data_IF_315637955581
#
_entry.id   IF_315637955581
#
_cell.length_a   1.000
_cell.length_b   1.000
_cell.length_c   1.000
_cell.angle_alpha   90.00
_cell.angle_beta   90.00
_cell.angle_gamma   90.00
#
_symmetry.space_group_name_H-M   'P 1'
#
loop_
_entity.id
_entity.type
_entity.pdbx_description
1 polymer ?
#
# COMPACT_ATOMS: atom_id res chain seq x y z
N UNK A 1 2.16 -28.71 8.12
CA UNK A 1 3.31 -28.15 7.62
C UNK A 1 3.53 -27.04 7.84
N UNK A 2 4.79 -26.75 8.75
CA UNK A 2 5.25 -25.64 8.47
C UNK A 2 6.32 -25.10 7.52
N UNK A 3 5.83 -24.30 6.63
CA UNK A 3 7.08 -23.42 5.10
C UNK A 3 7.39 -22.76 5.86
N UNK A 4 8.90 -22.77 6.64
CA UNK A 4 9.79 -21.48 6.52
C UNK A 4 10.19 -20.83 5.12
N UNK A 5 9.14 -20.21 5.19
CA UNK A 5 9.64 -19.26 3.88
C UNK A 5 10.48 -18.15 4.11
N UNK A 6 11.44 -18.60 3.95
CA UNK A 6 12.24 -17.77 4.05
C UNK A 6 12.52 -16.33 3.24
N UNK A 7 12.29 -14.53 3.55
CA UNK A 7 11.60 -13.75 3.01
C UNK A 7 12.63 -13.26 2.90
N UNK A 8 13.60 -12.92 1.31
CA UNK A 8 14.61 -12.66 0.90
C UNK A 8 14.94 -10.67 1.12
N UNK A 9 13.12 -10.17 1.11
CA UNK A 9 13.32 -8.88 1.42
C UNK A 9 13.17 -8.44 2.90
N UNK A 10 13.48 -7.26 3.67
CA UNK A 10 13.34 -6.64 4.66
C UNK A 10 11.92 -6.06 4.53
N UNK A 11 10.88 -5.82 4.98
CA UNK A 11 9.97 -4.98 5.23
C UNK A 11 9.52 -3.84 6.26
N UNK A 12 9.10 -2.73 5.67
CA UNK A 12 8.87 -1.68 6.39
C UNK A 12 7.71 -1.21 6.82
N UNK A 13 7.65 -0.84 8.32
CA UNK A 13 5.90 -0.82 8.80
C UNK A 13 5.76 0.67 8.17
N UNK A 14 5.19 1.53 7.86
CA UNK A 14 4.83 2.92 7.03
C UNK A 14 2.87 3.06 7.86
N UNK A 15 2.84 4.42 7.70
CA UNK A 15 1.08 4.54 7.94
C UNK A 15 0.76 5.84 6.69
N UNK A 16 0.18 5.63 5.59
CA UNK A 16 -0.02 6.27 4.64
C UNK A 16 -0.97 5.83 4.04
N UNK A 17 -2.27 6.87 3.87
CA UNK A 17 -3.67 6.95 3.12
C UNK A 17 -3.48 6.32 2.09
N UNK A 18 -4.03 5.23 1.12
CA UNK A 18 -3.62 5.05 -0.46
C UNK A 18 -5.37 4.95 -1.06
N UNK A 19 -5.05 5.15 -2.20
CA UNK A 19 -6.25 4.82 -2.99
C UNK A 19 -5.99 3.92 -4.08
N UNK A 20 -7.02 2.93 -4.30
CA UNK A 20 -6.67 1.93 -5.13
C UNK A 20 -7.50 1.98 -6.33
N UNK A 21 -6.89 1.82 -7.30
CA UNK A 21 -7.83 2.01 -8.81
C UNK A 21 -7.27 0.79 -9.57
N UNK A 22 -8.49 0.39 -10.04
CA UNK A 22 -8.37 -0.47 -11.62
C UNK A 22 -8.46 0.25 -12.81
N UNK A 23 -7.27 -0.02 -13.36
CA UNK A 23 -7.08 1.05 -14.43
C UNK A 23 -7.19 2.63 -13.83
N UNK A 24 -7.92 3.31 -14.49
CA UNK A 24 -8.08 4.87 -13.56
C UNK A 24 -9.55 5.01 -13.12
N UNK A 25 -10.16 3.74 -12.58
CA UNK A 25 -11.66 3.67 -11.69
C UNK A 25 -11.11 3.31 -10.54
N UNK A 26 -11.65 4.63 -9.47
CA UNK A 26 -10.87 4.27 -8.46
C UNK A 26 -12.47 2.84 -7.65
N UNK A 27 -11.11 1.62 -7.37
CA UNK A 27 -12.45 0.38 -6.26
C UNK A 27 -11.92 0.74 -4.81
N UNK A 28 -11.15 1.26 -4.56
CA UNK A 28 -11.68 1.16 -2.88
C UNK A 28 -10.70 2.38 -2.26
N UNK A 29 -10.11 2.34 -1.22
CA UNK A 29 -9.15 3.60 -0.46
C UNK A 29 -8.95 2.33 0.86
N UNK A 30 -7.82 2.27 1.70
CA UNK A 30 -7.38 2.06 2.54
C UNK A 30 -5.98 2.47 2.78
N UNK A 31 -5.59 2.04 4.12
CA UNK A 31 -3.94 2.32 4.74
C UNK A 31 -3.07 1.29 4.16
N UNK A 32 -1.63 1.63 3.31
CA UNK A 32 -0.49 1.29 3.50
C UNK A 32 0.35 1.24 4.72
N UNK A 33 -0.02 0.32 5.29
CA UNK A 33 0.67 -0.48 6.30
C UNK A 33 1.85 -0.91 6.56
N UNK A 34 2.77 -1.01 5.44
CA UNK A 34 3.45 -2.46 5.13
C UNK A 34 4.31 -2.00 4.07
N UNK A 35 5.74 -1.77 3.43
CA UNK A 35 6.28 -1.99 2.05
C UNK A 35 7.76 -2.47 2.21
N UNK A 36 8.06 -3.22 1.30
CA UNK A 36 9.12 -3.94 0.86
C UNK A 36 9.46 -3.97 -0.53
N UNK A 37 10.90 -4.08 -0.81
CA UNK A 37 11.54 -4.09 -2.33
C UNK A 37 10.03 -4.52 -3.15
N UNK A 38 9.60 -5.92 -3.12
CA UNK A 38 9.01 -6.57 -4.11
C UNK A 38 7.16 -6.44 -3.60
N UNK A 39 6.77 -5.89 -2.51
CA UNK A 39 5.18 -5.98 -2.19
C UNK A 39 5.11 -4.97 -1.59
N UNK A 40 3.84 -4.77 -0.73
CA UNK A 40 3.27 -4.04 0.07
C UNK A 40 2.03 -4.80 0.90
N UNK A 41 1.46 -3.87 1.40
CA UNK A 41 -0.05 -4.65 2.58
C UNK A 41 -0.77 -3.42 2.86
N UNK A 42 -1.95 -3.47 2.14
CA UNK A 42 -2.91 -3.07 2.66
C UNK A 42 -3.86 -3.13 3.24
N UNK A 43 -4.15 -2.38 4.80
CA UNK A 43 -5.37 -2.53 5.95
C UNK A 43 -6.23 -1.76 5.70
N UNK A 44 -7.42 -1.81 6.40
CA UNK A 44 -8.59 -1.22 6.26
C UNK A 44 -8.99 -0.80 5.80
N UNK A 45 -8.80 -1.42 4.16
CA UNK A 45 -9.67 -1.47 3.10
C UNK A 45 -11.03 -1.54 2.83
N UNK A 46 -11.08 0.12 2.19
CA UNK A 46 -12.81 0.23 2.12
C UNK A 46 -13.40 0.38 0.77
N UNK A 47 -14.13 -0.60 0.08
CA UNK A 47 -14.58 -0.27 -1.25
C UNK A 47 -15.22 0.81 -1.89
N UNK A 48 -14.86 1.10 -3.24
CA UNK A 48 -15.72 2.52 -3.29
C UNK A 48 -17.51 2.41 -3.65
N UNK A 49 -18.05 2.96 -2.92
CA UNK A 49 -19.54 2.63 -2.93
C UNK A 49 -20.70 2.91 -4.43
N UNK A 50 -19.51 3.69 -5.60
CA UNK A 50 -20.26 3.29 -7.00
C UNK A 50 -19.16 1.87 -7.73
N UNK A 51 -19.08 1.27 -7.37
CA UNK A 51 -18.14 -0.04 -7.78
C UNK A 51 -17.52 -1.38 -6.94
N UNK A 52 -19.00 -2.11 -6.42
CA UNK A 52 -18.72 -3.11 -5.45
C UNK A 52 -17.83 -4.12 -5.91
N UNK A 53 -17.28 -4.17 -7.23
CA UNK A 53 -17.20 -5.41 -8.05
C UNK A 53 -15.43 -5.21 -6.79
N UNK A 54 -15.97 -6.64 -6.30
CA UNK A 54 -14.98 -7.28 -5.61
C UNK A 54 -13.28 -7.55 -5.86
N UNK A 55 -12.19 -7.36 -5.67
CA UNK A 55 -11.05 -7.33 -5.77
C UNK A 55 -10.63 -9.16 -5.83
N UNK A 56 -10.02 -9.74 -6.47
CA UNK A 56 -9.63 -10.64 -6.72
C UNK A 56 -8.13 -11.22 -6.36
N UNK A 57 -7.95 -12.00 -6.29
CA UNK A 57 -6.25 -12.79 -6.66
C UNK A 57 -5.97 -12.59 -7.73
N UNK A 58 -4.88 -12.23 -7.88
CA UNK A 58 -4.17 -12.12 -9.21
C UNK A 58 -4.59 -11.15 -10.19
N UNK A 59 -5.88 -10.49 -9.79
CA UNK A 59 -5.46 -8.62 -10.36
C UNK A 59 -4.17 -8.05 -10.22
N UNK A 60 -4.34 -7.13 -11.34
CA UNK A 60 -2.94 -5.90 -11.09
C UNK A 60 -3.84 -5.05 -10.81
N UNK A 61 -3.25 -3.68 -9.85
CA UNK A 61 -3.60 -3.14 -9.62
C UNK A 61 -3.22 -2.02 -9.08
N UNK A 62 -3.49 -0.58 -9.87
CA UNK A 62 -2.60 0.93 -9.05
C UNK A 62 -2.73 1.69 -7.95
N UNK A 63 -1.88 1.18 -7.07
CA UNK A 63 -1.52 1.74 -5.60
C UNK A 63 -1.30 3.35 -5.78
N UNK A 64 -2.30 4.36 -5.66
CA UNK A 64 -1.53 5.66 -5.33
C UNK A 64 -1.49 6.07 -3.69
N UNK A 65 -0.44 5.83 -3.06
CA UNK A 65 -0.24 6.50 -2.04
C UNK A 65 0.04 8.06 -2.01
N UNK A 66 -1.37 8.64 -0.48
CA UNK A 66 -0.90 10.07 -0.65
C UNK A 66 0.46 10.92 -0.49
N UNK A 67 0.72 11.90 -1.24
CA UNK A 67 1.94 12.07 -1.72
C UNK A 67 3.02 11.56 -2.31
N UNK A 68 2.93 10.39 -2.77
CA UNK A 68 3.55 9.15 -3.10
C UNK A 68 3.49 8.83 -4.57
N UNK A 69 4.54 8.69 -5.60
CA UNK A 69 4.28 8.18 -6.91
C UNK A 69 3.65 6.86 -7.18
N UNK A 70 2.42 6.99 -7.56
CA UNK A 70 1.88 5.93 -7.73
C UNK A 70 2.47 4.25 -8.05
N UNK A 71 1.90 3.22 -7.87
CA UNK A 71 2.57 1.67 -8.47
C UNK A 71 1.39 0.78 -8.91
N UNK A 72 2.04 -0.41 -9.77
CA UNK A 72 1.26 -1.46 -9.81
C UNK A 72 1.48 -2.38 -8.80
N UNK A 73 0.87 -3.34 -8.74
CA UNK A 73 0.94 -4.51 -7.78
C UNK A 73 -0.31 -5.15 -8.16
N UNK A 74 -0.08 -6.76 -8.13
CA UNK A 74 -0.74 -7.47 -8.24
C UNK A 74 -1.04 -8.27 -6.78
N UNK A 75 -2.26 -8.42 -6.81
CA UNK A 75 -3.30 -8.78 -5.53
C UNK A 75 -2.84 -10.54 -5.49
N UNK A 76 -2.56 -10.71 -4.24
CA UNK A 76 -1.40 -12.21 -3.79
C UNK A 76 -2.78 -12.84 -2.60
N UNK A 77 -3.25 -12.05 -1.89
CA UNK A 77 -4.08 -12.24 -0.86
C UNK A 77 -5.15 -11.32 -0.72
N UNK A 78 -6.70 -12.00 -0.29
CA UNK A 78 -7.20 -10.43 0.85
C UNK A 78 -8.18 -11.34 1.89
N UNK A 79 -8.20 -10.44 2.92
CA UNK A 79 -8.52 -11.21 3.98
C UNK A 79 -8.94 -9.84 4.97
N UNK A 80 -10.29 -10.02 6.10
CA UNK A 80 -10.31 -9.14 7.04
C UNK A 80 -9.99 -7.50 6.57
N UNK A 81 -10.66 -6.99 5.50
CA UNK A 81 -10.14 -5.71 5.22
C UNK A 81 -9.19 -5.51 4.95
N UNK A 82 -7.93 -6.65 4.55
CA UNK A 82 -6.72 -6.29 4.18
C UNK A 82 -6.42 -6.55 2.74
N UNK A 83 -5.34 -6.32 2.25
CA UNK A 83 -4.73 -6.91 0.92
C UNK A 83 -3.47 -6.90 0.93
N UNK A 84 -2.84 -7.77 0.76
CA UNK A 84 -1.54 -8.24 0.60
C UNK A 84 -1.11 -8.28 -0.97
N UNK A 85 0.03 -7.50 -1.62
CA UNK A 85 0.15 -7.22 -2.92
C UNK A 85 1.59 -8.09 -3.36
N UNK A 86 1.95 -8.29 -4.77
CA UNK A 86 3.40 -8.51 -4.92
C UNK A 86 3.21 -6.97 -6.23
N UNK A 87 4.31 -6.17 -6.21
CA UNK A 87 4.88 -5.61 -7.08
C UNK A 87 4.86 -6.25 -8.78
N UNK A 88 4.56 -5.13 -9.40
CA UNK A 88 5.00 -6.03 -10.84
C UNK A 88 6.17 -5.52 -11.30
N UNK A 89 6.47 -4.24 -11.21
CA UNK A 89 8.05 -4.20 -11.18
C UNK A 89 9.12 -3.77 -9.67
N UNK A 90 9.98 -4.76 -8.63
CA UNK A 90 10.52 -4.15 -7.29
C UNK A 90 11.04 -3.42 -7.67
N UNK A 91 10.73 -1.96 -7.03
CA UNK A 91 11.47 -0.65 -6.52
C UNK A 91 13.36 -1.39 -6.24
N UNK A 92 13.77 -0.02 -7.46
CA UNK A 92 14.97 0.13 -7.11
C UNK A 92 15.19 1.04 -5.51
N UNK A 93 16.93 0.59 -4.78
CA UNK A 93 16.71 0.76 -3.39
C UNK A 93 16.38 2.35 -3.12
N UNK A 94 16.68 3.63 -3.91
CA UNK A 94 16.41 4.92 -3.44
C UNK A 94 14.70 5.09 -4.10
N UNK A 95 13.73 4.21 -4.45
CA UNK A 95 12.93 4.42 -4.70
C UNK A 95 11.54 3.76 -3.48
N UNK A 96 12.24 3.03 -2.87
CA UNK A 96 11.99 2.19 -1.98
C UNK A 96 12.10 2.92 -0.75
N UNK A 97 13.30 3.40 -0.26
CA UNK A 97 13.42 4.46 0.76
C UNK A 97 12.64 5.85 0.96
N UNK A 98 12.63 6.71 -0.26
CA UNK A 98 11.44 7.85 -0.90
C UNK A 98 10.32 7.08 -0.71
N UNK A 99 9.84 6.25 -0.85
CA UNK A 99 8.50 6.08 -0.28
C UNK A 99 8.68 5.91 1.10
N UNK A 100 9.15 5.31 1.43
CA UNK A 100 9.31 5.08 3.08
C UNK A 100 9.34 5.98 3.69
N UNK A 101 9.95 7.05 3.38
CA UNK A 101 10.47 8.57 4.41
C UNK A 101 8.59 9.01 3.65
N UNK A 102 8.14 9.40 3.19
CA UNK A 102 6.98 9.89 2.49
C UNK A 102 6.03 8.95 3.16
N UNK A 103 5.67 7.88 3.46
CA UNK A 103 4.77 7.13 3.74
C UNK A 103 4.93 7.20 5.74
N UNK A 104 6.10 7.85 5.80
CA UNK A 104 6.08 7.94 7.46
C UNK A 104 6.22 9.24 7.58
N UNK A 105 5.78 10.74 6.96
CA UNK A 105 5.42 11.92 6.74
C UNK A 105 6.71 12.87 6.73
N UNK A 106 8.01 12.51 6.47
CA UNK A 106 8.96 13.26 6.66
C UNK A 106 8.74 14.31 5.43
N UNK A 107 7.71 14.41 4.99
CA UNK A 107 7.62 15.62 4.00
C UNK A 107 6.71 16.13 4.03
N UNK A 108 5.47 15.65 5.25
CA UNK A 108 4.07 16.48 5.38
C UNK A 108 4.59 17.75 5.75
N UNK A 109 3.71 18.58 5.95
CA UNK A 109 3.73 20.04 6.38
C UNK A 109 3.33 19.87 7.81
N UNK A 110 4.09 20.59 8.89
CA UNK A 110 4.23 20.17 10.39
C UNK A 110 2.99 20.93 10.50
N UNK A 111 2.15 19.84 10.86
CA UNK A 111 0.98 20.53 11.00
C UNK A 111 1.31 20.77 12.13
N UNK A 112 0.68 22.59 12.77
CA UNK A 112 0.54 22.94 14.54
C UNK A 112 0.15 21.52 15.29
N UNK A 113 1.00 20.93 16.03
CA UNK A 113 1.04 20.20 16.70
C UNK A 113 0.36 20.80 17.90
N UNK A 114 -1.20 21.36 18.07
CA UNK A 114 -1.45 21.97 19.31
C UNK A 114 -1.77 20.45 20.23
N UNK A 115 -0.32 21.28 21.18
CA UNK A 115 -0.50 20.55 22.41
C UNK A 115 -1.69 20.97 23.12
N UNK A 116 -2.84 20.65 23.19
CA UNK A 116 -3.28 20.66 24.14
C UNK A 116 -3.20 20.72 25.51
N UNK A 117 -3.33 22.08 26.12
CA UNK A 117 -2.72 22.16 27.54
C UNK A 117 -4.03 22.06 28.45
#
# INVERSE_FOLDING_TARGET
>A
MNMLRIRAHQRYAVRREAVILRGTCRVGTGLLVEISQEGCRIGCVMPAAAMPDRIENGEVLVISPEGAEPFEARVRWSGNGTLGFRLVQAFHHHELDRLIRTCRGEFDAPEARDYGT
#
